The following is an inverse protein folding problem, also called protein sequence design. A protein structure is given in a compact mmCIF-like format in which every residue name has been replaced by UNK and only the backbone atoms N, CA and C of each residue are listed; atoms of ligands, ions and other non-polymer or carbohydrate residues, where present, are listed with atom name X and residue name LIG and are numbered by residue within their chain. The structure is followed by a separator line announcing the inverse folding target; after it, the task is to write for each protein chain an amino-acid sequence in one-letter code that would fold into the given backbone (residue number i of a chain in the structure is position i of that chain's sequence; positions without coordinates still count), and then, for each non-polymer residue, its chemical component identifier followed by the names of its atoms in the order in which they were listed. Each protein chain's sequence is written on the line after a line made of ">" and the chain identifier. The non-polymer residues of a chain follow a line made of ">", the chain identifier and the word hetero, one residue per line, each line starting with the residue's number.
data_IF_693386229627
#
_entry.id   IF_693386229627
#
_cell.length_a   1.000
_cell.length_b   1.000
_cell.length_c   1.000
_cell.angle_alpha   90.00
_cell.angle_beta   90.00
_cell.angle_gamma   90.00
#
_symmetry.space_group_name_H-M   'P 1'
#
loop_
_entity.id
_entity.type
_entity.pdbx_description
1 polymer ?
#
# COMPACT_ATOMS: atom_id res chain seq x y z
N UNK A 1 0.32 16.28 4.57
CA UNK A 1 1.18 15.57 4.01
C UNK A 1 1.06 15.48 2.19
N UNK A 2 -0.06 15.16 1.61
CA UNK A 2 -0.53 15.01 0.05
C UNK A 2 0.11 16.66 -0.76
N UNK A 3 0.21 17.48 0.23
CA UNK A 3 0.47 18.76 -0.40
C UNK A 3 1.76 19.08 -0.60
N UNK A 4 2.53 18.29 0.45
CA UNK A 4 4.01 17.88 0.77
C UNK A 4 4.70 17.81 -0.53
N UNK A 5 4.42 16.66 -0.59
CA UNK A 5 4.64 15.79 -0.96
C UNK A 5 4.63 16.39 -2.68
N UNK A 6 3.59 16.63 -3.30
CA UNK A 6 3.20 17.32 -4.41
C UNK A 6 4.22 18.72 -4.65
N UNK A 7 4.58 19.49 -3.73
CA UNK A 7 5.21 20.61 -3.51
C UNK A 7 7.14 20.22 -3.71
N UNK A 8 7.37 18.92 -3.18
CA UNK A 8 8.74 18.29 -3.28
C UNK A 8 8.58 17.53 -4.73
N UNK A 9 7.89 17.19 -5.05
CA UNK A 9 8.08 16.57 -6.81
C UNK A 9 8.10 17.77 -8.18
N UNK A 10 7.35 19.20 -7.53
CA UNK A 10 7.23 20.17 -8.52
C UNK A 10 8.74 20.72 -8.00
N UNK A 11 9.35 20.56 -7.11
CA UNK A 11 10.78 21.33 -6.54
C UNK A 11 11.95 20.84 -6.96
N UNK A 12 11.66 19.24 -7.58
CA UNK A 12 12.88 18.09 -7.84
C UNK A 12 12.32 18.64 -9.08
N UNK A 13 11.58 18.56 -10.06
CA UNK A 13 11.54 18.91 -11.54
C UNK A 13 11.82 20.79 -11.75
N UNK A 14 11.56 21.23 -10.77
CA UNK A 14 12.43 22.82 -11.16
C UNK A 14 13.79 22.68 -10.98
N UNK A 15 14.54 22.07 -10.11
CA UNK A 15 15.53 22.06 -9.96
C UNK A 15 16.34 21.12 -11.64
N UNK A 16 15.99 20.86 -12.11
CA UNK A 16 16.46 20.05 -13.27
C UNK A 16 15.94 18.40 -13.57
N UNK A 17 15.53 18.06 -12.48
CA UNK A 17 15.15 16.62 -12.90
C UNK A 17 14.20 16.07 -13.98
N UNK A 18 14.30 14.93 -14.75
CA UNK A 18 13.39 15.36 -15.30
C UNK A 18 12.10 14.19 -15.06
N UNK A 19 11.01 14.48 -15.55
CA UNK A 19 9.90 13.99 -15.08
C UNK A 19 9.95 12.42 -15.28
N UNK A 20 10.25 12.11 -16.05
CA UNK A 20 9.88 10.56 -16.20
C UNK A 20 11.54 9.81 -15.54
N UNK A 21 12.42 9.93 -14.69
CA UNK A 21 13.11 9.88 -13.92
C UNK A 21 12.57 10.25 -12.75
N UNK A 22 11.18 10.53 -12.31
CA UNK A 22 10.44 10.16 -10.73
C UNK A 22 9.16 9.05 -10.73
N UNK A 23 9.73 8.13 -9.56
CA UNK A 23 8.52 7.29 -9.45
C UNK A 23 7.53 8.10 -8.43
N UNK A 24 6.40 7.96 -8.50
CA UNK A 24 5.68 8.27 -7.83
C UNK A 24 4.63 7.32 -7.46
N UNK A 25 4.28 7.01 -6.15
CA UNK A 25 3.55 5.48 -5.64
C UNK A 25 2.67 6.16 -4.20
N UNK A 26 1.44 5.99 -4.85
CA UNK A 26 -0.03 6.41 -4.09
C UNK A 26 -0.64 4.62 -3.26
N UNK A 27 -1.72 5.31 -2.90
CA UNK A 27 -2.19 3.95 -2.62
C UNK A 27 -3.68 3.65 -3.18
N UNK A 28 -3.70 4.97 -3.44
CA UNK A 28 -4.96 4.39 -5.01
C UNK A 28 -4.71 5.29 -6.16
N UNK A 29 -5.49 4.92 -7.28
CA UNK A 29 -5.91 5.50 -8.78
C UNK A 29 -5.80 6.81 -8.71
N UNK A 30 -7.49 7.22 -8.05
CA UNK A 30 -7.94 8.57 -7.47
C UNK A 30 -6.39 9.65 -6.93
N UNK A 31 -5.84 8.92 -5.86
CA UNK A 31 -5.04 9.82 -5.53
C UNK A 31 -3.85 10.15 -5.93
N UNK A 32 -3.03 8.76 -7.14
CA UNK A 32 -2.17 9.43 -7.85
C UNK A 32 -2.67 10.36 -8.96
N UNK A 33 -3.88 10.41 -9.32
CA UNK A 33 -4.10 11.69 -10.63
C UNK A 33 -4.81 12.91 -9.89
N UNK A 34 -4.55 12.97 -8.91
CA UNK A 34 -4.86 14.24 -7.74
C UNK A 34 -3.79 14.75 -7.83
N UNK A 35 -2.68 13.55 -7.18
CA UNK A 35 -1.11 14.08 -6.99
C UNK A 35 -0.76 14.74 -7.98
N UNK A 36 -0.67 14.11 -9.29
CA UNK A 36 -0.35 14.94 -11.09
C UNK A 36 -1.11 15.57 -11.19
N UNK A 37 -2.28 15.81 -11.23
CA UNK A 37 -2.80 17.50 -11.25
C UNK A 37 -1.97 18.42 -9.96
N UNK A 38 -2.02 18.10 -9.12
CA UNK A 38 -1.89 19.31 -8.21
C UNK A 38 -0.05 19.41 -7.90
N UNK A 39 0.76 18.54 -8.74
CA UNK A 39 2.34 18.75 -9.66
C UNK A 39 2.23 19.87 -10.66
N UNK A 40 1.11 19.57 -11.69
CA UNK A 40 1.28 20.25 -12.84
C UNK A 40 0.86 21.22 -12.50
N UNK A 41 -0.55 22.00 -11.75
CA UNK A 41 -0.51 23.17 -10.76
C UNK A 41 0.16 24.08 -10.31
N UNK A 42 1.06 23.27 -9.48
CA UNK A 42 2.13 23.92 -8.88
C UNK A 42 3.44 24.63 -9.67
N UNK A 43 4.10 23.76 -11.08
CA UNK A 43 4.76 23.88 -12.31
C UNK A 43 4.53 24.53 -13.19
N UNK A 44 2.49 24.64 -13.38
CA UNK A 44 2.21 25.85 -14.42
C UNK A 44 2.47 27.70 -13.86
N UNK A 45 2.50 27.57 -12.22
CA UNK A 45 2.77 28.55 -11.37
C UNK A 45 4.02 29.42 -11.10
N UNK A 46 5.19 28.42 -11.37
CA UNK A 46 6.80 28.27 -10.98
C UNK A 46 6.75 29.78 -12.25
N UNK A 47 7.97 30.43 -11.40
CA UNK A 47 8.19 31.91 -12.36
C UNK A 47 8.67 31.76 -13.57
N UNK A 48 8.98 30.17 -13.83
CA UNK A 48 9.95 29.40 -14.67
C UNK A 48 9.31 29.58 -16.45
N UNK A 49 7.92 29.03 -16.06
CA UNK A 49 6.33 28.81 -16.71
C UNK A 49 7.25 27.08 -17.17
N UNK A 50 7.39 26.46 -16.40
CA UNK A 50 7.60 24.97 -16.28
C UNK A 50 6.69 24.47 -17.28
N UNK A 51 6.42 24.03 -18.46
CA UNK A 51 5.76 23.05 -18.93
C UNK A 51 5.75 21.62 -18.83
N UNK A 52 5.30 21.32 -17.88
CA UNK A 52 5.43 19.71 -17.62
C UNK A 52 5.16 18.87 -18.56
N UNK A 53 6.32 17.77 -18.72
CA UNK A 53 6.29 16.56 -19.45
C UNK A 53 5.06 15.59 -18.22
N UNK A 54 4.51 15.39 -18.65
CA UNK A 54 3.77 14.01 -17.75
C UNK A 54 4.24 13.15 -17.23
N UNK A 55 4.07 13.06 -15.96
CA UNK A 55 4.52 12.50 -14.45
C UNK A 55 4.49 10.78 -14.92
N UNK A 56 5.30 10.04 -15.67
CA UNK A 56 4.83 8.54 -16.51
C UNK A 56 5.01 7.65 -15.57
N UNK A 57 6.04 8.15 -14.77
CA UNK A 57 5.48 6.99 -13.46
C UNK A 57 4.97 7.46 -12.36
N UNK A 58 4.00 7.85 -12.57
CA UNK A 58 3.03 8.28 -11.48
C UNK A 58 1.66 7.28 -10.72
N UNK A 59 1.39 6.01 -9.95
CA UNK A 59 0.55 5.34 -9.98
C UNK A 59 0.10 4.91 -8.67
N UNK A 60 -0.15 3.93 -8.28
CA UNK A 60 -0.30 2.52 -7.35
C UNK A 60 0.45 1.57 -7.67
N UNK A 61 1.00 0.76 -6.57
CA UNK A 61 2.24 -0.05 -6.53
C UNK A 61 1.85 -1.18 -7.36
N UNK A 62 0.46 -1.70 -7.69
CA UNK A 62 0.40 -2.66 -8.63
C UNK A 62 -0.02 -2.25 -9.77
N UNK A 63 -0.36 -0.75 -10.06
CA UNK A 63 -0.24 -0.18 -11.82
C UNK A 63 1.16 -0.20 -12.11
N UNK A 64 2.28 0.33 -11.62
CA UNK A 64 3.49 0.25 -11.29
C UNK A 64 4.08 -1.22 -11.85
N UNK A 65 3.80 -2.21 -10.77
CA UNK A 65 4.61 -3.13 -10.87
C UNK A 65 3.84 -4.53 -12.09
N UNK A 66 2.58 -4.10 -12.19
CA UNK A 66 2.34 -4.98 -14.17
C UNK A 66 3.01 -3.95 -15.11
N UNK A 67 2.93 -2.57 -14.96
CA UNK A 67 4.23 -2.02 -16.35
C UNK A 67 5.06 -2.43 -16.19
N UNK A 68 6.09 -2.55 -14.89
CA UNK A 68 7.05 -3.39 -14.82
C UNK A 68 7.72 -4.49 -15.16
N UNK A 69 5.99 -5.28 -14.50
CA UNK A 69 6.26 -7.07 -14.89
C UNK A 69 5.90 -7.42 -16.71
N UNK A 70 5.62 -6.18 -17.22
CA UNK A 70 5.73 -6.22 -18.67
C UNK A 70 6.85 -6.07 -19.38
N UNK A 71 7.92 -5.21 -19.07
CA UNK A 71 8.88 -4.66 -19.27
C UNK A 71 9.71 -5.57 -19.40
N UNK A 72 10.03 -6.54 -17.90
CA UNK A 72 11.17 -7.15 -17.59
C UNK A 72 10.68 -8.41 -17.40
N UNK A 73 9.21 -9.17 -18.45
CA UNK A 73 8.74 -10.30 -18.16
C UNK A 73 10.13 -11.02 -18.59
N UNK A 74 10.55 -11.37 -19.27
CA UNK A 74 11.79 -12.37 -20.16
C UNK A 74 12.74 -12.87 -19.41
N UNK A 75 12.87 -11.29 -18.55
CA UNK A 75 14.19 -11.21 -17.66
C UNK A 75 13.85 -12.24 -16.49
N UNK A 76 12.86 -13.02 -15.98
CA UNK A 76 12.21 -13.76 -14.69
C UNK A 76 11.17 -14.82 -15.26
N UNK A 77 11.39 -15.05 -16.90
CA UNK A 77 10.60 -16.14 -17.09
C UNK A 77 9.31 -16.08 -17.21
N UNK A 78 8.83 -15.03 -17.09
CA UNK A 78 6.93 -14.94 -16.88
C UNK A 78 6.70 -13.86 -19.01
N UNK A 79 5.72 -14.45 -19.01
CA UNK A 79 4.98 -14.39 -20.53
C UNK A 79 4.52 -12.89 -20.48
N UNK A 80 4.94 -12.13 -21.42
CA UNK A 80 4.30 -10.64 -21.02
C UNK A 80 3.01 -10.39 -21.52
N UNK A 81 2.41 -11.10 -22.22
CA UNK A 81 0.86 -11.28 -22.81
C UNK A 81 -0.39 -11.42 -21.58
N UNK A 82 0.48 -11.85 -20.01
CA UNK A 82 -0.20 -12.12 -19.10
C UNK A 82 -1.61 -11.02 -18.67
N UNK A 83 -2.88 -12.24 -18.35
CA UNK A 83 -3.88 -11.20 -17.86
C UNK A 83 -3.64 -10.97 -16.56
N UNK A 84 -4.31 -9.82 -16.69
CA UNK A 84 -4.74 -9.89 -14.52
C UNK A 84 -6.36 -10.23 -13.90
N UNK A 85 -6.21 -11.07 -13.37
CA UNK A 85 -7.54 -11.02 -12.74
C UNK A 85 -7.62 -10.08 -11.49
N UNK A 86 -9.17 -9.78 -11.76
CA UNK A 86 -9.49 -8.95 -10.53
C UNK A 86 -10.43 -9.80 -9.38
N UNK A 87 -10.60 -9.15 -8.34
CA UNK A 87 -10.71 -9.92 -7.12
C UNK A 87 -12.10 -11.15 -7.40
N UNK A 88 -12.81 -10.70 -8.15
CA UNK A 88 -13.80 -11.99 -8.08
C UNK A 88 -13.30 -12.90 -9.30
N UNK A 89 -12.76 -12.78 -9.95
CA UNK A 89 -12.18 -13.48 -11.00
C UNK A 89 -11.08 -14.54 -10.04
N UNK A 90 -10.61 -13.46 -9.78
CA UNK A 90 -9.55 -14.71 -8.58
C UNK A 90 -10.16 -15.28 -7.49
N UNK A 91 -11.52 -15.17 -6.96
CA UNK A 91 -12.11 -15.60 -6.28
C UNK A 91 -12.82 -17.08 -6.93
N UNK A 92 -13.49 -17.00 -8.54
CA UNK A 92 -14.25 -17.52 -9.17
C UNK A 92 -12.91 -18.83 -9.48
N UNK A 93 -11.56 -18.42 -9.91
CA UNK A 93 -10.56 -19.63 -9.95
C UNK A 93 -10.42 -20.51 -8.94
N UNK A 94 -9.97 -19.92 -8.00
CA UNK A 94 -9.66 -20.39 -6.57
C UNK A 94 -11.39 -21.41 -6.15
N UNK A 95 -12.53 -21.02 -6.61
CA UNK A 95 -13.20 -21.64 -6.20
C UNK A 95 -13.41 -23.20 -6.85
N UNK A 96 -13.01 -22.78 -8.33
CA UNK A 96 -12.93 -24.00 -9.71
C UNK A 96 -11.90 -25.43 -9.05
N UNK A 97 -11.19 -24.43 -8.41
CA UNK A 97 -9.87 -25.42 -7.81
C UNK A 97 -10.05 -26.15 -6.70
N UNK A 98 -10.98 -25.50 -6.15
CA UNK A 98 -11.32 -25.91 -5.02
C UNK A 98 -12.57 -27.32 -5.18
N UNK A 99 -13.65 -26.88 -6.08
CA UNK A 99 -14.40 -27.97 -6.25
C UNK A 99 -13.43 -29.11 -7.16
N UNK A 100 -12.36 -29.09 -7.70
CA UNK A 100 -11.82 -30.16 -8.31
C UNK A 100 -10.95 -30.73 -7.30
N UNK A 101 -11.04 -30.37 -5.68
CA UNK A 101 -10.67 -31.20 -4.80
C UNK A 101 -11.80 -31.93 -3.90
N UNK A 102 -13.16 -31.67 -4.57
CA UNK A 102 -13.93 -32.22 -3.53
C UNK A 102 -14.43 -31.13 -2.08
N UNK A 103 -13.98 -30.07 -1.93
CA UNK A 103 -13.70 -29.21 -0.91
C UNK A 103 -14.57 -28.19 -0.48
N UNK A 104 -15.71 -28.55 -1.93
CA UNK A 104 -17.06 -27.76 -1.90
C UNK A 104 -18.35 -28.14 -1.67
N UNK A 105 -18.28 -29.33 -0.93
CA UNK A 105 -19.10 -30.18 -0.50
C UNK A 105 -19.91 -29.63 0.65
N UNK A 106 -21.12 -29.60 1.31
CA UNK A 106 -21.58 -28.82 2.48
C UNK A 106 -21.03 -29.62 3.70
N UNK A 107 -21.04 -30.74 3.43
CA UNK A 107 -20.64 -31.71 4.42
C UNK A 107 -18.98 -31.41 4.79
N UNK A 108 -18.19 -30.87 4.22
CA UNK A 108 -17.00 -30.31 4.63
C UNK A 108 -16.64 -29.61 5.25
N UNK A 109 -17.48 -28.49 5.35
CA UNK A 109 -17.15 -27.36 6.37
C UNK A 109 -15.98 -26.29 5.96
N UNK A 110 -15.70 -26.52 4.59
CA UNK A 110 -14.44 -26.22 4.70
C UNK A 110 -14.79 -24.09 4.21
N UNK A 111 -13.97 -23.88 4.03
CA UNK A 111 -13.67 -22.42 4.07
C UNK A 111 -14.00 -22.05 2.85
N UNK A 112 -15.24 -20.90 2.48
CA UNK A 112 -15.57 -20.50 1.45
C UNK A 112 -14.76 -19.77 0.53
N UNK A 113 -14.60 -19.74 -0.90
CA UNK A 113 -14.10 -19.05 -2.08
C UNK A 113 -13.28 -18.14 -1.27
N UNK A 114 -13.97 -16.86 -0.96
CA UNK A 114 -13.64 -15.52 -0.38
C UNK A 114 -12.74 -15.60 0.59
N UNK A 115 -13.05 -16.60 1.59
CA UNK A 115 -12.34 -16.99 2.48
C UNK A 115 -10.86 -17.40 2.47
N UNK A 116 -11.10 -18.31 1.07
CA UNK A 116 -9.41 -19.30 0.85
C UNK A 116 -8.55 -18.12 0.20
N UNK A 117 -9.44 -17.47 -0.70
CA UNK A 117 -8.75 -16.38 -1.43
C UNK A 117 -7.97 -15.14 -0.67
N UNK A 118 -8.81 -14.73 0.62
CA UNK A 118 -7.63 -13.59 2.41
C UNK A 118 -7.33 -14.56 2.97
N UNK A 119 -7.04 -15.69 3.12
CA UNK A 119 -5.82 -16.14 3.80
C UNK A 119 -5.30 -16.47 2.78
N UNK A 120 -4.89 -16.55 1.42
CA UNK A 120 -4.12 -16.59 0.21
C UNK A 120 -3.59 -15.31 0.11
N UNK A 121 -4.25 -14.40 -0.04
CA UNK A 121 -3.85 -12.74 0.02
C UNK A 121 -2.97 -12.61 1.03
N UNK A 122 -3.42 -12.71 2.53
CA UNK A 122 -2.80 -12.41 3.91
C UNK A 122 -1.45 -13.32 3.68
N UNK A 123 -0.91 -14.49 3.71
CA UNK A 123 -0.03 -14.84 2.90
C UNK A 123 0.84 -14.55 2.46
N UNK A 124 0.71 -13.84 1.03
CA UNK A 124 1.43 -13.30 0.63
C UNK A 124 1.81 -12.19 0.49
N UNK A 125 0.81 -11.19 1.18
CA UNK A 125 0.98 -9.58 1.39
C UNK A 125 1.72 -9.30 2.56
N UNK A 126 1.58 -10.45 4.01
CA UNK A 126 2.59 -10.45 5.34
C UNK A 126 3.63 -10.69 4.87
N UNK A 127 3.96 -11.73 3.80
CA UNK A 127 5.00 -12.50 3.96
C UNK A 127 5.35 -13.59 5.46
N UNK A 128 4.10 -14.11 5.67
CA UNK A 128 4.23 -14.62 6.40
C UNK A 128 3.58 -16.36 6.36
N UNK A 129 4.61 -17.56 6.94
CA UNK A 129 3.58 -18.87 6.75
C UNK A 129 2.59 -18.75 6.89
N UNK A 130 1.81 -19.82 6.15
CA UNK A 130 0.72 -19.99 6.20
C UNK A 130 -0.08 -20.66 7.65
N UNK A 131 0.51 -21.48 8.21
CA UNK A 131 0.16 -21.97 9.72
C UNK A 131 0.24 -20.72 10.73
N UNK A 132 0.82 -19.48 10.55
CA UNK A 132 0.86 -18.07 11.33
C UNK A 132 0.02 -17.61 10.97
N UNK A 133 -0.40 -17.33 9.56
CA UNK A 133 -1.69 -16.49 9.39
C UNK A 133 -2.96 -17.18 9.76
N UNK A 134 -2.66 -18.50 9.65
CA UNK A 134 -4.26 -19.18 9.85
C UNK A 134 -4.39 -19.05 11.21
N UNK A 135 -3.45 -19.58 11.76
CA UNK A 135 -3.83 -19.36 13.52
C UNK A 135 -3.84 -17.46 14.03
N UNK A 136 -3.17 -17.17 14.08
CA UNK A 136 -3.62 -15.78 14.41
C UNK A 136 -4.55 -14.41 13.84
N UNK A 137 -5.04 -14.83 12.36
CA UNK A 137 -6.16 -14.48 11.44
C UNK A 137 -7.41 -15.35 11.48
N UNK A 138 -7.11 -16.42 10.93
CA UNK A 138 -8.14 -17.34 10.85
C UNK A 138 -8.07 -18.57 11.63
N UNK A 139 -8.35 -18.13 13.01
CA UNK A 139 -8.02 -19.50 13.61
C UNK A 139 -9.13 -20.73 13.36
N UNK A 140 -10.56 -20.04 13.07
CA UNK A 140 -11.64 -20.90 12.82
C UNK A 140 -11.12 -22.24 11.69
N UNK A 141 -9.92 -21.65 10.47
CA UNK A 141 -9.31 -22.68 9.53
C UNK A 141 -8.77 -23.27 10.01
N UNK A 142 -7.90 -23.10 11.14
CA UNK A 142 -6.79 -24.18 11.49
C UNK A 142 -6.25 -25.77 11.17
N UNK A 143 -7.78 -26.27 11.02
CA UNK A 143 -7.82 -27.90 10.80
C UNK A 143 -7.94 -27.98 9.47
N UNK A 144 -7.54 -26.89 8.55
CA UNK A 144 -7.61 -27.00 6.86
C UNK A 144 -6.47 -26.70 6.87
N UNK A 145 -5.33 -26.51 7.59
CA UNK A 145 -4.02 -25.70 6.89
C UNK A 145 -3.45 -26.48 5.99
N UNK A 146 -3.52 -28.35 5.74
CA UNK A 146 -3.00 -29.12 5.18
C UNK A 146 -3.66 -28.50 3.40
N UNK A 147 -4.84 -28.83 3.71
CA UNK A 147 -6.19 -28.61 2.39
C UNK A 147 -5.55 -27.58 1.81
N UNK A 148 -5.79 -26.32 2.86
CA UNK A 148 -5.07 -24.68 1.91
C UNK A 148 -4.21 -24.99 1.79
N UNK A 149 -3.15 -25.44 1.92
CA UNK A 149 -1.95 -25.61 0.92
C UNK A 149 -2.05 -25.94 -0.04
N UNK A 150 -2.32 -27.43 -0.44
CA UNK A 150 -3.00 -27.93 -1.52
C UNK A 150 -3.59 -27.18 -2.35
N UNK A 151 -4.33 -26.75 -1.64
CA UNK A 151 -5.60 -25.79 -2.83
C UNK A 151 -4.42 -24.54 -3.28
N UNK A 152 -3.67 -23.90 -2.29
CA UNK A 152 -3.23 -22.58 -2.97
C UNK A 152 -1.71 -23.11 -3.93
N UNK A 153 -1.25 -24.12 -3.65
CA UNK A 153 -0.46 -24.72 -4.62
C UNK A 153 -1.40 -24.82 -6.01
N UNK A 154 -1.87 -25.69 -6.26
CA UNK A 154 -3.22 -25.99 -7.29
C UNK A 154 -3.67 -24.54 -8.22
N UNK A 155 -4.24 -23.88 -6.76
CA UNK A 155 -4.51 -21.89 -7.23
C UNK A 155 -3.09 -21.63 -8.32
N UNK A 156 -1.91 -21.74 -7.62
CA UNK A 156 -1.15 -20.83 -8.59
C UNK A 156 -0.52 -21.64 -9.54
N UNK A 157 -0.86 -23.02 -10.03
CA UNK A 157 -0.31 -24.19 -11.11
C UNK A 157 -1.46 -23.68 -12.35
N UNK A 158 -3.02 -23.18 -11.15
CA UNK A 158 -3.96 -22.85 -12.40
C UNK A 158 -3.75 -21.61 -13.19
N UNK A 159 -3.42 -20.57 -12.32
CA UNK A 159 -2.91 -19.32 -12.71
C UNK A 159 -1.93 -19.01 -13.78
N UNK A 160 -0.61 -20.11 -13.89
CA UNK A 160 0.33 -20.22 -14.31
C UNK A 160 0.09 -21.15 -15.92
N UNK A 161 -0.52 -22.09 -15.86
CA UNK A 161 -1.34 -22.67 -17.11
C UNK A 161 -2.36 -21.78 -17.76
N UNK A 162 -2.91 -20.69 -17.40
CA UNK A 162 -3.68 -19.82 -18.11
C UNK A 162 -3.10 -18.29 -18.32
N UNK A 163 -1.95 -18.15 -18.52
CA UNK A 163 -1.11 -17.38 -18.18
C UNK A 163 -1.71 -16.05 -17.42
N UNK A 164 -2.47 -16.19 -16.25
CA UNK A 164 -2.89 -14.98 -15.61
C UNK A 164 -2.12 -14.84 -14.12
N UNK A 165 -1.96 -13.84 -13.91
CA UNK A 165 -1.81 -13.37 -12.47
C UNK A 165 -3.17 -12.14 -11.96
N UNK A 166 -2.71 -12.63 -10.66
CA UNK A 166 -3.84 -11.74 -9.80
C UNK A 166 -3.49 -10.54 -9.11
N UNK A 167 -3.72 -9.82 -8.06
CA UNK A 167 -2.96 -8.34 -7.37
C UNK A 167 -2.01 -8.72 -6.71
N UNK A 168 -2.23 -10.08 -6.13
CA UNK A 168 -1.21 -10.52 -5.21
C UNK A 168 -0.02 -10.80 -5.85
N UNK A 169 0.18 -11.76 -7.31
CA UNK A 169 1.01 -11.98 -7.88
C UNK A 169 1.61 -10.58 -8.59
N UNK A 170 0.94 -9.19 -8.45
CA UNK A 170 1.78 -8.41 -9.37
C UNK A 170 2.57 -7.71 -8.30
N UNK A 171 2.49 -8.00 -7.30
CA UNK A 171 3.59 -7.41 -6.23
C UNK A 171 4.88 -8.18 -5.79
N UNK A 172 4.37 -9.95 -5.74
CA UNK A 172 4.90 -11.04 -5.80
C UNK A 172 6.06 -11.08 -6.54
N UNK A 173 5.58 -10.70 -7.84
CA UNK A 173 6.32 -11.15 -8.82
C UNK A 173 7.42 -9.89 -8.90
N UNK A 174 7.32 -8.89 -8.76
CA UNK A 174 7.64 -7.47 -9.18
C UNK A 174 9.14 -7.78 -7.25
N UNK A 175 8.75 -8.24 -6.50
CA UNK A 175 9.75 -8.30 -5.22
C UNK A 175 10.48 -9.48 -5.54
N UNK A 176 9.71 -10.36 -6.25
CA UNK A 176 10.86 -11.68 -6.68
C UNK A 176 12.11 -10.70 -7.54
N UNK A 177 11.79 -10.10 -8.42
CA UNK A 177 12.26 -9.56 -9.27
C UNK A 177 13.26 -8.76 -9.07
N UNK A 178 13.15 -7.74 -8.36
CA UNK A 178 14.01 -6.89 -7.25
C UNK A 178 14.79 -7.60 -6.53
N UNK A 179 14.92 -9.05 -6.05
CA UNK A 179 15.54 -9.93 -5.63
C UNK A 179 16.96 -10.16 -6.02
N UNK A 180 16.78 -9.95 -7.51
CA UNK A 180 18.31 -10.47 -8.46
C UNK A 180 18.70 -8.87 -8.76
N UNK A 181 20.28 -8.84 -8.00
CA UNK A 181 20.74 -7.89 -8.15
C UNK A 181 20.85 -6.83 -9.29
N UNK A 182 20.79 -7.19 -10.14
CA UNK A 182 21.62 -6.88 -12.06
C UNK A 182 20.19 -5.94 -11.79
N UNK A 183 19.21 -6.42 -11.84
CA UNK A 183 17.92 -6.14 -12.39
C UNK A 183 17.33 -5.04 -11.19
N UNK A 184 17.23 -5.29 -10.04
CA UNK A 184 17.09 -4.14 -9.14
C UNK A 184 17.82 -3.17 -9.16
N UNK A 185 19.27 -3.02 -9.45
CA UNK A 185 20.23 -1.67 -9.85
C UNK A 185 19.41 -1.10 -11.10
N UNK A 186 18.92 -2.20 -12.36
CA UNK A 186 18.90 -1.45 -13.43
C UNK A 186 17.53 -0.91 -13.51
N UNK A 187 16.63 -1.32 -12.66
CA UNK A 187 14.88 -0.54 -12.55
C UNK A 187 15.10 0.96 -11.28
N UNK A 188 16.45 0.44 -10.62
CA UNK A 188 16.23 1.43 -9.51
C UNK A 188 16.81 2.55 -10.27
N UNK A 189 17.85 2.33 -10.72
CA UNK A 189 18.72 3.72 -11.50
C UNK A 189 17.80 4.16 -12.34
N UNK A 190 16.69 4.11 -13.10
CA UNK A 190 15.58 4.52 -13.84
C UNK A 190 15.36 6.00 -13.22
N UNK A 191 15.15 5.50 -11.90
CA UNK A 191 14.99 6.81 -11.28
C UNK A 191 15.74 7.68 -10.21
N UNK A 192 15.94 9.01 -10.59
CA UNK A 192 16.63 9.21 -9.35
C UNK A 192 15.76 9.76 -8.06
N UNK A 193 14.66 9.66 -7.98
CA UNK A 193 13.68 9.89 -7.01
C UNK A 193 12.34 9.07 -7.08
N UNK A 194 12.14 8.72 -5.91
CA UNK A 194 11.09 7.86 -5.78
C UNK A 194 10.19 8.23 -4.55
N UNK A 195 8.71 8.50 -4.95
CA UNK A 195 8.48 9.44 -3.67
C UNK A 195 7.16 8.20 -3.22
N UNK A 196 6.58 8.47 -2.28
CA UNK A 196 5.71 7.35 -1.61
C UNK A 196 4.48 8.26 -0.70
N UNK A 197 3.55 8.06 -1.02
CA UNK A 197 2.33 8.43 0.07
C UNK A 197 1.61 7.73 0.80
N UNK A 198 1.13 8.05 1.68
CA UNK A 198 0.54 7.11 3.04
C UNK A 198 0.97 5.46 3.00
N UNK A 199 2.18 5.80 3.34
CA UNK A 199 3.42 4.96 3.40
C UNK A 199 3.18 4.20 4.63
N UNK A 200 2.50 4.54 5.51
CA UNK A 200 1.92 3.66 6.74
C UNK A 200 0.99 2.49 6.22
N UNK A 201 0.60 2.59 5.12
CA UNK A 201 -0.63 1.96 4.56
C UNK A 201 -0.09 0.63 3.97
N UNK A 202 1.30 0.90 3.70
CA UNK A 202 2.16 -0.39 3.04
C UNK A 202 1.93 -1.93 3.55
N UNK A 203 2.03 -2.79 2.47
CA UNK A 203 2.52 -3.96 3.31
C UNK A 203 3.82 -4.55 2.76
N UNK A 204 4.32 -5.64 3.63
CA UNK A 204 5.76 -6.00 3.52
C UNK A 204 6.59 -6.29 2.09
N UNK A 205 5.82 -6.69 1.06
CA UNK A 205 5.81 -6.91 -0.14
C UNK A 205 6.28 -5.09 -0.56
N UNK A 206 5.34 -4.52 -0.34
CA UNK A 206 5.73 -3.33 -1.07
C UNK A 206 6.61 -2.05 -0.71
N UNK A 207 7.02 -2.41 1.09
CA UNK A 207 8.44 -1.71 1.72
C UNK A 207 9.75 -2.74 1.60
N UNK A 208 9.85 -3.94 0.81
CA UNK A 208 10.65 -4.77 0.56
C UNK A 208 11.22 -4.60 -1.12
N UNK A 209 10.08 -3.88 -2.02
CA UNK A 209 10.39 -3.62 -3.51
C UNK A 209 11.18 -2.30 -3.38
N UNK A 210 10.58 -1.25 -2.57
CA UNK A 210 11.09 -0.25 -2.44
C UNK A 210 13.10 0.13 -1.79
N UNK A 211 12.70 -0.23 -1.20
CA UNK A 211 14.73 -0.55 -0.17
C UNK A 211 15.22 -1.78 -0.83
N UNK A 212 14.81 -2.51 -2.29
CA UNK A 212 15.28 -3.37 -3.22
C UNK A 212 15.94 -2.07 -4.41
N UNK A 213 14.97 -1.68 -4.81
CA UNK A 213 15.38 -0.21 -5.76
C UNK A 213 16.15 1.23 -5.14
N UNK A 214 16.30 1.58 -4.24
CA UNK A 214 17.20 2.25 -3.06
C UNK A 214 17.63 1.91 -2.02
N UNK A 215 18.43 0.97 -2.40
CA UNK A 215 19.05 0.11 -1.14
C UNK A 215 19.98 1.16 -0.11
N UNK A 216 20.82 2.37 -0.24
CA UNK A 216 21.26 3.11 0.09
C UNK A 216 20.15 4.51 0.53
N UNK A 217 18.90 4.39 -0.08
CA UNK A 217 18.01 5.43 0.36
C UNK A 217 18.12 7.16 -0.63
N UNK A 218 18.87 6.89 -1.27
CA UNK A 218 19.24 8.06 -1.84
C UNK A 218 18.15 8.41 -2.61
N UNK A 219 17.27 9.95 -3.08
CA UNK A 219 16.39 9.89 -3.42
C UNK A 219 15.14 9.27 -3.83
N UNK A 220 15.02 8.38 -1.99
CA UNK A 220 13.83 7.97 -1.24
C UNK A 220 13.49 8.65 -0.80
N UNK A 221 11.67 9.58 -0.96
CA UNK A 221 10.77 10.13 0.11
C UNK A 221 9.89 9.75 0.10
N UNK A 222 9.43 9.14 1.91
CA UNK A 222 7.62 8.61 2.03
C UNK A 222 7.17 9.39 2.96
N UNK A 223 6.06 9.79 2.91
CA UNK A 223 5.12 10.36 3.37
C UNK A 223 4.41 9.75 4.23
N UNK A 224 4.03 9.80 5.55
CA UNK A 224 2.69 8.94 6.22
C UNK A 224 2.40 9.58 7.73
N UNK A 225 1.30 8.58 8.34
CA UNK A 225 1.12 8.94 9.97
C UNK A 225 0.84 7.79 10.26
N UNK A 226 1.92 7.80 11.28
CA UNK A 226 1.58 6.23 11.92
C UNK A 226 0.20 6.14 12.48
N UNK A 227 -0.36 7.24 12.96
CA UNK A 227 -1.52 7.34 13.99
C UNK A 227 -2.86 7.61 12.86
N UNK A 228 -2.52 7.19 11.84
CA UNK A 228 -3.54 6.46 10.50
C UNK A 228 -3.32 5.26 9.83
N UNK A 229 -3.15 4.58 10.57
CA UNK A 229 -2.33 2.84 9.93
C UNK A 229 -3.76 2.01 10.51
N UNK A 230 -4.42 2.13 9.75
CA UNK A 230 -6.07 1.13 9.76
C UNK A 230 -6.14 0.27 8.56
N UNK A 231 -5.05 -0.06 8.26
CA UNK A 231 -4.97 -1.13 7.29
C UNK A 231 -4.78 -2.29 7.18
N UNK A 232 -4.68 -2.24 8.56
CA UNK A 232 -3.96 -3.69 9.14
C UNK A 232 -4.31 -4.94 8.59
N UNK A 233 -6.40 -4.95 8.35
CA UNK A 233 -6.97 -6.11 7.77
C UNK A 233 -6.77 -6.38 6.32
N UNK A 234 -5.95 -5.34 5.36
CA UNK A 234 -5.33 -5.43 4.45
C UNK A 234 -3.87 -6.05 4.50
N UNK A 235 -3.23 -6.45 5.37
CA UNK A 235 -1.21 -6.66 5.38
C UNK A 235 -0.72 -5.72 5.58
N UNK A 236 -1.59 -4.25 5.48
CA UNK A 236 -0.67 -2.93 5.66
C UNK A 236 0.18 -3.30 7.54
N UNK A 237 1.35 -2.65 7.75
CA UNK A 237 2.13 -2.90 8.20
C UNK A 237 3.01 -2.12 8.75
N UNK A 238 2.22 -1.56 9.85
CA UNK A 238 2.62 0.23 10.19
C UNK A 238 4.31 -0.10 11.00
N UNK A 239 4.70 -1.43 11.19
CA UNK A 239 6.46 -1.35 11.21
C UNK A 239 7.29 -0.69 10.03
N UNK A 240 6.93 -0.64 8.79
CA UNK A 240 7.02 -0.02 7.66
C UNK A 240 7.90 1.42 7.86
N UNK A 241 6.73 2.02 8.03
CA UNK A 241 7.36 3.37 8.58
C UNK A 241 7.75 3.60 9.97
N UNK A 242 7.30 3.05 10.68
CA UNK A 242 8.21 3.36 12.08
C UNK A 242 9.95 2.98 12.09
N UNK A 243 10.26 1.83 11.36
CA UNK A 243 11.39 0.83 11.51
C UNK A 243 12.25 2.35 10.23
N UNK A 244 11.16 3.12 9.30
CA UNK A 244 12.06 3.04 8.10
C UNK A 244 13.31 4.21 7.69
N UNK A 245 13.23 5.06 8.93
CA UNK A 245 14.94 5.70 9.01
C UNK A 245 15.84 4.56 9.37
N UNK A 246 16.03 3.59 10.34
CA UNK A 246 16.76 2.52 10.25
C UNK A 246 16.98 1.80 9.32
N UNK A 247 16.53 1.48 8.24
CA UNK A 247 16.70 0.61 7.27
C UNK A 247 18.12 1.29 6.28
N UNK A 248 18.74 2.58 6.74
CA UNK A 248 19.62 3.23 5.61
C UNK A 248 20.79 3.74 6.91
N UNK A 249 22.22 3.74 6.40
CA UNK A 249 22.92 4.01 7.37
C UNK A 249 24.18 5.36 6.00
N UNK A 250 23.97 6.45 6.58
CA UNK A 250 23.24 7.05 7.68
C UNK A 250 21.60 6.76 7.59
N UNK A 251 20.79 6.91 9.26
CA UNK A 251 19.68 6.75 9.17
C UNK A 251 19.17 7.66 8.33
N UNK A 252 17.54 7.66 7.67
CA UNK A 252 17.00 8.34 7.12
C UNK A 252 16.23 9.68 7.81
N UNK A 253 16.57 10.91 7.36
CA UNK A 253 16.25 12.17 8.18
C UNK A 253 14.39 11.93 8.16
N UNK A 254 13.94 12.50 9.94
CA UNK A 254 12.70 12.08 10.04
C UNK A 254 12.44 13.98 9.74
N UNK A 255 11.50 14.39 8.60
CA UNK A 255 10.73 16.15 9.62
C UNK A 255 9.22 15.55 9.70
N UNK A 256 9.16 16.13 10.77
CA UNK A 256 7.83 16.39 11.84
C UNK A 256 6.56 17.67 11.13
N UNK A 257 5.43 17.05 10.32
CA UNK A 257 4.51 18.39 10.34
C UNK A 257 3.50 18.14 11.37
N UNK A 258 3.71 19.19 12.58
CA UNK A 258 2.87 19.59 13.62
C UNK A 258 1.81 20.42 13.26
N UNK A 259 1.50 21.29 12.48
CA UNK A 259 0.77 22.30 12.18
C UNK A 259 -0.12 21.55 11.37
N UNK A 260 -1.53 21.82 11.98
CA UNK A 260 -2.71 20.84 11.05
C UNK A 260 -3.52 22.32 10.60
N UNK A 261 -4.08 22.17 9.06
CA UNK A 261 -4.86 23.21 8.59
C UNK A 261 -6.13 22.94 8.28
N UNK A 262 -6.47 21.33 8.92
CA UNK A 262 -7.96 21.10 8.66
C UNK A 262 -8.91 21.12 9.87
N UNK A 263 -8.30 20.82 11.01
CA UNK A 263 -8.75 20.58 12.23
C UNK A 263 -8.81 21.46 13.32
N UNK A 264 -9.61 22.40 13.74
CA UNK A 264 -9.48 22.87 15.58
C UNK A 264 -8.49 22.43 16.16
N UNK A 265 -8.30 23.19 17.11
CA UNK A 265 -7.42 22.44 18.37
C UNK A 265 -8.33 21.91 19.40
N UNK A 266 -9.06 21.75 19.66
CA UNK A 266 -10.40 20.79 20.58
C UNK A 266 -10.17 19.43 20.07
N UNK A 267 -10.49 19.61 18.84
CA UNK A 267 -10.12 18.12 18.01
C UNK A 267 -8.99 17.77 17.76
N UNK A 268 -8.15 18.21 17.81
CA UNK A 268 -6.60 17.79 17.58
C UNK A 268 -5.90 16.94 19.03
N UNK A 269 -6.35 17.82 20.16
CA UNK A 269 -6.04 17.55 21.50
C UNK A 269 -6.88 16.29 21.79
N UNK A 270 -7.98 16.12 21.43
CA UNK A 270 -9.04 14.47 21.70
C UNK A 270 -8.05 13.61 21.24
N UNK A 271 -7.35 14.40 19.62
CA UNK A 271 -6.69 13.08 18.41
C UNK A 271 -5.05 12.95 19.18
N UNK A 272 -4.70 13.84 19.42
CA UNK A 272 -3.14 13.52 20.11
C UNK A 272 -2.90 12.85 21.81
N UNK A 273 -4.43 13.09 22.63
CA UNK A 273 -4.49 12.47 23.61
C UNK A 273 -4.69 10.64 23.41
N UNK A 274 -5.59 10.57 22.17
CA UNK A 274 -5.62 8.85 22.12
C UNK A 274 -4.60 8.40 21.52
N UNK A 275 -3.80 8.65 20.53
CA UNK A 275 -2.34 8.60 20.19
C UNK A 275 -1.26 8.49 21.65
N UNK A 276 -1.71 9.52 22.10
CA UNK A 276 -0.41 9.26 23.40
C UNK A 276 -0.18 7.67 24.03
N UNK A 277 -1.31 7.23 23.90
CA UNK A 277 -1.59 6.06 24.12
C UNK A 277 -0.66 4.76 23.79
N UNK A 278 -0.57 4.68 22.63
CA UNK A 278 0.41 4.00 21.76
C UNK A 278 1.72 3.66 22.16
N UNK A 279 2.42 2.42 22.52
CA UNK A 279 3.30 2.71 22.88
C UNK A 279 4.69 2.87 21.40
N UNK A 280 4.58 2.53 20.62
CA UNK A 280 5.57 3.16 19.85
C UNK A 280 4.98 3.60 18.36
N UNK A 281 5.61 5.05 18.65
CA UNK A 281 4.83 5.94 17.86
C UNK A 281 6.07 6.90 17.51
N UNK A 282 5.62 8.09 16.21
CA UNK A 282 6.56 9.08 15.61
C UNK A 282 5.93 10.48 17.40
N UNK A 283 7.09 10.57 18.06
CA UNK A 283 6.21 11.70 18.46
C UNK A 283 5.78 13.35 18.00
N UNK A 284 4.71 13.61 18.15
CA UNK A 284 4.38 14.06 17.45
C UNK A 284 3.42 14.88 18.37
N UNK A 285 2.88 16.40 18.48
CA UNK A 285 1.85 17.13 19.12
C UNK A 285 1.26 17.82 17.82
N UNK A 286 -0.29 18.03 17.23
CA UNK A 286 -0.81 18.27 16.52
C UNK A 286 -1.55 19.62 16.92
N UNK A 287 -1.36 20.43 16.50
CA UNK A 287 -1.32 22.07 16.79
C UNK A 287 -2.51 22.67 15.39
N UNK A 288 -3.16 23.50 15.72
CA UNK A 288 -3.80 24.48 15.33
C UNK A 288 -4.20 25.48 15.72
N UNK A 289 -3.63 26.76 14.59
CA UNK A 289 -4.10 28.22 14.49
C UNK A 289 -6.00 28.54 14.44
N UNK A 290 -6.87 27.35 14.14
CA UNK A 290 -7.50 27.71 13.77
C UNK A 290 -9.49 27.89 15.16
N UNK A 291 -9.62 29.27 15.10
CA UNK A 291 -10.36 29.45 16.36
C UNK A 291 -11.13 28.32 16.26
N UNK A 292 -11.96 27.58 17.32
CA UNK A 292 -13.26 27.20 18.62
C UNK A 292 -13.13 27.06 19.76
N UNK A 293 -13.93 27.16 19.92
CA UNK A 293 -14.20 26.95 21.41
C UNK A 293 -15.18 25.62 21.70
N UNK A 294 -15.31 25.04 20.83
CA UNK A 294 -16.73 23.73 20.46
C UNK A 294 -15.32 22.29 20.68
N UNK A 295 -15.94 21.76 21.93
CA UNK A 295 -14.90 20.50 22.58
C UNK A 295 -16.21 19.27 21.56
N UNK A 296 -15.68 18.13 20.97
CA UNK A 296 -15.73 17.13 20.44
C UNK A 296 -16.61 16.29 21.51
N UNK A 297 -18.08 15.83 20.85
CA UNK A 297 -19.14 15.22 21.75
C UNK A 297 -18.74 13.84 21.22
N UNK A 298 -19.15 13.21 23.19
CA UNK A 298 -18.98 11.62 22.65
C UNK A 298 -21.00 11.38 23.04
N UNK A 299 -21.19 10.62 22.15
CA UNK A 299 -22.62 9.94 21.87
C UNK A 299 -23.06 8.60 22.02
N UNK A 300 -23.50 7.99 23.37
CA UNK A 300 -23.58 6.43 22.55
C UNK A 300 -25.22 6.67 22.61
N UNK A 301 -24.86 5.27 21.34
CA UNK A 301 -26.52 4.66 20.76
C UNK A 301 -26.59 3.50 21.16
N UNK A 302 -27.55 2.95 20.29
CA UNK A 302 -27.76 1.39 20.93
C UNK A 302 -27.38 0.45 19.76
N UNK A 303 -27.32 1.19 18.48
CA UNK A 303 -26.98 0.21 17.43
C UNK A 303 -26.79 1.37 16.19
N UNK A 304 -26.30 0.74 15.18
CA UNK A 304 -25.76 1.51 13.52
C UNK A 304 -26.81 2.32 13.23
N UNK A 305 -27.95 1.98 13.29
CA UNK A 305 -29.14 2.70 12.79
C UNK A 305 -29.16 3.90 13.77
N UNK A 306 -29.34 3.44 14.21
CA UNK A 306 -29.56 4.77 15.96
C UNK A 306 -27.94 5.83 15.52
N UNK A 307 -27.26 5.41 15.16
CA UNK A 307 -25.92 6.13 14.86
C UNK A 307 -26.18 6.63 13.46
N UNK A 308 -26.57 6.37 12.67
CA UNK A 308 -27.06 6.85 11.32
C UNK A 308 -28.42 8.08 11.74
N UNK A 309 -29.26 7.33 12.38
CA UNK A 309 -30.20 8.60 12.41
C UNK A 309 -29.22 9.69 13.27
N UNK A 310 -28.74 9.70 14.60
CA UNK A 310 -28.47 10.64 14.99
C UNK A 310 -27.66 11.45 14.10
N UNK A 311 -26.60 11.04 13.19
CA UNK A 311 -25.86 11.67 12.27
C UNK A 311 -26.32 12.26 11.30
N UNK A 312 -27.55 11.56 10.90
CA UNK A 312 -28.44 12.16 9.91
C UNK A 312 -29.43 13.84 10.32
N UNK A 313 -29.53 13.17 11.54
CA UNK A 313 -30.70 14.55 11.96
C UNK A 313 -29.80 15.75 12.57
N UNK A 314 -28.63 15.82 12.47
CA UNK A 314 -27.48 16.90 12.82
C UNK A 314 -26.94 18.02 11.59
#
# INVERSE_FOLDING_TARGET
>A
KTNTLANRVAHIVAEGCHPSRILMLTFSRRAAEEMRRRVERILAKHPKGLSVARLEWAGTFHAIGARLLREYAYRIGLDPEFSILDREDAADLMNLVRHEFGLSTKESRFPTKATCLAIYSRTVNAQRPLNEVVKTVFPWCLNWELELKRLFQAYVEAKQRNNCLDYDDLLLYVAQAMSIPELAEEVGSRFDHILVDEYQDTNRLQARILLALKPHGEGLTVVGDDAQSIYAFRAAEVRNILDFPKHFNPPAEVVTLSRNYRSTQPILNAANAVIAIAKERFTKDLWSDRPSGQKPLIVTVRDEIDEATYVAGR
#
